data_IF_522933568366
#
_entry.id   IF_522933568366
#
_cell.length_a   1.000
_cell.length_b   1.000
_cell.length_c   1.000
_cell.angle_alpha   90.00
_cell.angle_beta   90.00
_cell.angle_gamma   90.00
#
_symmetry.space_group_name_H-M   'P 1'
#
loop_
_entity.id
_entity.type
_entity.pdbx_description
1 polymer ?
#
# COMPACT_ATOMS: atom_id res chain seq x y z
N UNK A 1 7.92 50.37 0.36
CA UNK A 1 7.61 49.45 0.35
C UNK A 1 6.29 49.16 1.31
N UNK A 2 5.08 48.55 0.40
CA UNK A 2 4.02 48.12 1.53
C UNK A 2 4.23 47.00 2.16
N UNK A 3 3.71 47.25 3.73
CA UNK A 3 4.06 46.54 4.86
C UNK A 3 3.37 45.17 4.24
N UNK A 4 3.53 43.75 4.65
CA UNK A 4 3.35 42.62 4.05
C UNK A 4 2.04 42.39 5.13
N UNK A 5 1.05 42.69 4.98
CA UNK A 5 -0.06 41.82 5.89
C UNK A 5 -0.10 40.39 5.86
N UNK A 6 -0.18 39.96 7.21
CA UNK A 6 -0.80 38.07 6.60
C UNK A 6 -2.05 37.85 6.37
N UNK A 7 -1.97 37.37 5.49
CA UNK A 7 -3.16 37.24 4.28
C UNK A 7 -4.05 36.15 5.11
N UNK A 8 -5.41 37.00 5.75
CA UNK A 8 -6.24 35.61 6.50
C UNK A 8 -7.13 35.11 4.97
N UNK A 9 -6.58 33.53 5.45
CA UNK A 9 -7.28 32.73 4.58
C UNK A 9 -8.41 32.15 4.86
N UNK A 10 -9.65 31.82 4.48
CA UNK A 10 -11.04 30.94 5.00
C UNK A 10 -10.17 29.62 4.48
N UNK A 11 -10.16 28.24 4.85
CA UNK A 11 -10.10 27.12 4.74
C UNK A 11 -11.70 26.47 5.25
N UNK A 12 -12.48 25.86 4.09
CA UNK A 12 -13.50 25.41 4.39
C UNK A 12 -12.97 23.87 3.35
N UNK A 13 -13.96 22.77 4.43
CA UNK A 13 -14.30 21.17 4.11
C UNK A 13 -14.95 21.11 3.76
N UNK A 14 -15.05 20.28 2.19
CA UNK A 14 -16.48 19.33 1.78
C UNK A 14 -15.98 18.17 0.97
N UNK A 15 -17.12 17.30 1.10
CA UNK A 15 -16.69 16.18 0.35
C UNK A 15 -16.01 14.80 1.06
N UNK A 16 -15.83 14.56 2.01
CA UNK A 16 -15.25 14.08 3.35
C UNK A 16 -15.67 12.42 3.49
N UNK A 17 -14.91 11.81 2.88
CA UNK A 17 -15.16 10.07 3.03
C UNK A 17 -13.61 9.79 3.93
N UNK A 18 -13.91 8.52 3.85
CA UNK A 18 -12.62 8.04 4.90
C UNK A 18 -11.11 7.63 3.78
N UNK A 19 -11.38 8.15 2.65
CA UNK A 19 -10.22 8.01 1.33
C UNK A 19 -10.14 9.01 0.53
N UNK A 20 -10.93 10.19 0.68
CA UNK A 20 -11.26 11.60 0.07
C UNK A 20 -11.76 12.70 0.87
N UNK A 21 -11.07 13.82 0.51
CA UNK A 21 -11.63 15.65 1.46
C UNK A 21 -10.85 16.58 -0.07
N UNK A 22 -12.47 17.17 0.05
CA UNK A 22 -11.85 18.63 -0.74
C UNK A 22 -12.00 19.23 0.24
N UNK A 23 -11.03 20.65 0.00
CA UNK A 23 -10.74 21.80 0.93
C UNK A 23 -10.67 22.92 -0.24
N UNK A 24 -11.07 24.16 0.11
CA UNK A 24 -11.23 25.05 -0.30
C UNK A 24 -10.64 26.64 0.38
N UNK A 25 -9.45 26.77 -0.06
CA UNK A 25 -8.82 28.46 0.20
C UNK A 25 -9.29 29.38 -0.43
N UNK A 26 -9.44 30.34 0.26
CA UNK A 26 -9.70 31.41 -0.55
C UNK A 26 -9.68 32.54 0.81
N UNK A 27 -9.22 34.12 0.33
CA UNK A 27 -9.03 34.34 -1.02
C UNK A 27 -7.54 34.40 -0.78
N UNK A 28 -7.14 34.24 -2.27
CA UNK A 28 -6.07 33.81 -2.66
C UNK A 28 -5.22 35.00 -3.54
N UNK A 29 -4.59 35.96 -3.92
CA UNK A 29 -4.01 36.72 -4.79
C UNK A 29 -3.64 35.71 -6.27
N UNK A 30 -3.75 36.89 -7.12
CA UNK A 30 -3.57 36.53 -8.54
C UNK A 30 -2.45 35.34 -8.54
N UNK A 31 -2.57 34.07 -9.10
CA UNK A 31 -1.21 33.39 -9.05
C UNK A 31 -0.79 32.45 -7.83
N UNK A 32 -1.36 32.60 -6.59
CA UNK A 32 -0.98 32.01 -5.34
C UNK A 32 -1.71 30.43 -5.64
N UNK A 33 -2.84 30.37 -5.86
CA UNK A 33 -3.46 29.00 -5.87
C UNK A 33 -2.73 28.18 -6.90
N UNK A 34 -2.13 28.41 -8.00
CA UNK A 34 -0.84 27.79 -9.01
C UNK A 34 0.18 27.51 -7.68
N UNK A 35 0.61 28.31 -7.41
CA UNK A 35 2.14 28.28 -6.47
C UNK A 35 1.87 27.34 -5.40
N UNK A 36 0.37 27.53 -4.41
CA UNK A 36 0.11 26.57 -3.73
C UNK A 36 -0.62 25.27 -3.69
N UNK A 37 -0.54 25.42 -4.45
CA UNK A 37 -1.91 24.02 -5.59
C UNK A 37 -0.27 22.74 -5.66
N UNK A 38 0.52 23.21 -6.78
CA UNK A 38 1.86 22.80 -6.94
C UNK A 38 2.61 22.37 -6.24
N UNK A 39 3.02 23.38 -5.19
CA UNK A 39 3.64 23.03 -3.81
C UNK A 39 3.04 22.01 -3.17
N UNK A 40 1.86 21.70 -2.84
CA UNK A 40 1.11 20.52 -2.21
C UNK A 40 0.98 19.57 -2.44
N UNK A 41 0.49 19.20 -4.14
CA UNK A 41 1.03 18.18 -4.97
C UNK A 41 2.26 17.78 -4.97
N UNK A 42 2.95 18.70 -5.37
CA UNK A 42 4.36 17.72 -5.28
C UNK A 42 4.90 17.33 -3.89
N UNK A 43 4.45 18.06 -2.57
CA UNK A 43 4.91 17.30 -1.18
C UNK A 43 4.29 16.05 -0.82
N UNK A 44 2.90 16.20 -0.78
CA UNK A 44 1.73 15.09 -1.25
C UNK A 44 2.31 13.76 -1.69
N UNK A 45 2.91 14.01 -3.35
CA UNK A 45 3.40 13.02 -3.80
C UNK A 45 4.51 12.12 -3.99
N UNK A 46 5.76 12.66 -3.11
CA UNK A 46 6.69 12.83 -3.24
C UNK A 46 7.26 12.60 -1.68
N UNK A 47 6.53 13.10 -0.49
CA UNK A 47 7.48 12.94 0.84
C UNK A 47 6.31 12.45 2.17
N UNK A 48 5.08 12.14 1.88
CA UNK A 48 4.46 11.06 2.52
C UNK A 48 4.78 9.86 2.98
N UNK A 49 5.55 9.83 4.64
CA UNK A 49 5.99 8.34 4.90
C UNK A 49 4.83 7.31 4.53
N UNK A 50 5.01 6.54 4.43
CA UNK A 50 4.27 5.21 4.29
C UNK A 50 4.81 3.74 4.49
N UNK A 51 4.32 2.50 4.69
CA UNK A 51 4.42 1.30 5.18
C UNK A 51 4.38 0.16 3.45
N UNK A 52 5.27 -0.21 2.84
CA UNK A 52 4.62 -0.77 1.80
C UNK A 52 5.50 -1.77 1.52
N UNK A 53 5.00 -2.92 0.67
CA UNK A 53 5.73 -4.18 0.93
C UNK A 53 6.57 -4.15 -0.35
N UNK A 54 7.87 -4.14 0.08
CA UNK A 54 9.17 -4.34 -1.30
C UNK A 54 9.53 -5.49 -1.62
N UNK A 55 9.35 -6.27 -1.06
CA UNK A 55 10.02 -7.74 -1.37
C UNK A 55 9.19 -8.88 -0.80
N UNK A 56 8.40 -9.77 -1.84
CA UNK A 56 7.94 -11.24 -1.70
C UNK A 56 8.72 -12.47 -1.75
N UNK A 57 8.70 -13.36 -1.04
CA UNK A 57 9.20 -14.48 -0.79
C UNK A 57 8.10 -15.82 -0.79
N UNK A 58 7.80 -16.44 -2.37
CA UNK A 58 6.53 -17.55 -2.94
C UNK A 58 6.97 -18.92 -2.53
N UNK A 59 6.81 -19.41 -1.67
CA UNK A 59 6.86 -20.94 -1.64
C UNK A 59 6.52 -21.53 -3.00
N UNK A 60 7.51 -22.13 -3.85
CA UNK A 60 7.56 -22.98 -5.03
C UNK A 60 7.35 -22.13 -6.52
N UNK A 61 8.22 -20.72 -6.06
CA UNK A 61 8.25 -19.90 -7.30
C UNK A 61 9.43 -19.01 -7.09
N UNK A 62 10.26 -19.44 -8.51
CA UNK A 62 11.55 -19.59 -8.50
C UNK A 62 11.95 -18.01 -9.23
N UNK A 63 10.75 -17.48 -10.12
CA UNK A 63 10.73 -16.24 -10.66
C UNK A 63 9.64 -15.47 -11.03
N UNK A 64 9.04 -14.33 -11.05
CA UNK A 64 7.46 -13.82 -10.92
C UNK A 64 7.01 -13.98 -11.85
N UNK A 65 7.17 -15.45 -13.10
CA UNK A 65 6.31 -15.57 -14.16
C UNK A 65 6.25 -17.27 -13.93
N UNK A 66 6.30 -17.55 -12.89
CA UNK A 66 6.14 -18.78 -12.13
C UNK A 66 4.32 -19.32 -11.98
N UNK A 67 3.85 -20.24 -12.66
CA UNK A 67 2.66 -20.47 -12.43
C UNK A 67 2.66 -21.24 -11.18
N UNK A 68 1.36 -21.19 -10.38
CA UNK A 68 1.46 -21.36 -8.59
C UNK A 68 0.48 -22.84 -8.62
N UNK A 69 0.76 -23.98 -8.61
CA UNK A 69 0.07 -25.10 -8.43
C UNK A 69 -0.98 -24.97 -7.42
N UNK A 70 -2.81 -24.98 -8.08
CA UNK A 70 -3.84 -24.75 -7.17
C UNK A 70 -4.18 -23.08 -6.56
N UNK A 71 -3.66 -22.35 -7.53
CA UNK A 71 -4.14 -21.03 -7.31
C UNK A 71 -4.14 -20.58 -8.93
N UNK A 72 -5.34 -19.75 -8.86
CA UNK A 72 -5.85 -19.48 -10.16
C UNK A 72 -5.44 -18.41 -11.01
N UNK A 73 -4.74 -17.27 -9.99
CA UNK A 73 -3.79 -16.31 -10.65
C UNK A 73 -2.34 -16.89 -10.61
N UNK A 74 -1.83 -15.76 -12.05
CA UNK A 74 -0.36 -16.01 -11.95
C UNK A 74 0.47 -15.33 -10.76
N UNK A 75 1.96 -15.48 -10.45
CA UNK A 75 2.20 -14.77 -9.60
C UNK A 75 1.96 -13.09 -10.06
N UNK A 76 2.70 -12.81 -10.88
CA UNK A 76 2.42 -11.71 -11.15
C UNK A 76 1.19 -10.41 -11.44
N UNK A 77 0.00 -11.65 -11.41
CA UNK A 77 -1.20 -10.79 -11.06
C UNK A 77 -1.70 -10.71 -9.46
N UNK A 78 -0.61 -11.41 -8.68
CA UNK A 78 -0.72 -11.66 -7.14
C UNK A 78 0.58 -10.59 -6.77
N UNK A 79 1.39 -10.00 -7.55
CA UNK A 79 2.36 -8.90 -7.33
C UNK A 79 1.32 -7.58 -7.54
N UNK A 80 1.03 -7.95 -8.60
CA UNK A 80 -0.24 -6.37 -8.92
C UNK A 80 -1.24 -6.65 -7.77
N UNK A 81 -1.87 -7.28 -7.46
CA UNK A 81 -3.00 -7.09 -5.91
C UNK A 81 -2.37 -6.15 -4.64
N UNK A 82 -0.74 -7.29 -4.27
CA UNK A 82 -0.04 -7.08 -3.41
C UNK A 82 0.11 -5.21 -3.57
N UNK A 83 0.94 -5.12 -4.48
CA UNK A 83 0.96 -3.62 -4.24
C UNK A 83 -0.44 -2.28 -4.06
N UNK A 84 -1.29 -3.15 -3.99
CA UNK A 84 -2.86 -2.40 -3.73
C UNK A 84 -2.77 -2.64 -2.43
N UNK A 85 -2.13 -3.56 -1.27
CA UNK A 85 -1.99 -3.60 -0.05
C UNK A 85 -1.86 -2.42 0.75
N UNK A 86 -2.95 -2.16 1.59
CA UNK A 86 -2.71 -0.80 2.40
C UNK A 86 -2.20 -1.01 3.85
N UNK A 87 -0.67 -1.12 4.12
CA UNK A 87 -0.45 -1.16 5.32
C UNK A 87 -0.60 0.08 6.41
N UNK A 88 -0.82 -0.15 7.63
CA UNK A 88 -0.57 1.22 8.81
C UNK A 88 0.62 -0.06 9.73
N UNK A 89 1.49 1.57 9.72
CA UNK A 89 2.34 0.89 11.11
C UNK A 89 2.03 2.00 11.89
N UNK A 90 2.22 1.43 13.60
CA UNK A 90 1.89 1.86 14.50
C UNK A 90 3.18 2.70 15.29
N UNK A 91 4.60 2.32 14.75
CA UNK A 91 5.65 2.68 15.58
C UNK A 91 6.41 4.08 15.12
N UNK A 92 6.73 4.78 15.96
CA UNK A 92 7.87 5.64 15.19
C UNK A 92 8.97 5.73 14.84
N UNK A 93 9.06 4.63 14.50
CA UNK A 93 10.72 4.01 13.95
C UNK A 93 10.50 4.61 12.39
N UNK A 94 11.27 5.55 11.76
CA UNK A 94 11.90 5.93 10.53
C UNK A 94 12.32 4.74 9.85
N UNK A 95 12.82 3.70 9.71
CA UNK A 95 13.81 2.64 9.43
C UNK A 95 12.92 1.22 9.57
N UNK A 96 11.69 1.59 10.13
CA UNK A 96 11.01 0.67 10.79
C UNK A 96 10.94 -0.72 9.33
N UNK A 97 11.35 -1.79 9.74
CA UNK A 97 11.01 -2.97 8.51
C UNK A 97 10.45 -4.21 9.34
N UNK A 98 9.78 -4.71 8.57
CA UNK A 98 8.53 -5.72 9.13
C UNK A 98 8.49 -7.03 8.06
N UNK A 99 8.31 -8.35 8.86
CA UNK A 99 8.21 -9.17 7.73
C UNK A 99 6.41 -9.91 8.67
N UNK A 100 6.27 -10.03 7.47
CA UNK A 100 4.71 -10.37 7.57
C UNK A 100 4.09 -11.66 6.62
N UNK A 101 3.16 -12.78 6.95
CA UNK A 101 2.98 -13.98 6.82
C UNK A 101 2.12 -14.09 5.90
N UNK A 102 1.84 -14.83 4.89
CA UNK A 102 0.60 -15.65 4.25
C UNK A 102 0.88 -17.15 4.37
N UNK A 103 -0.23 -17.56 5.02
CA UNK A 103 0.08 -19.47 4.67
C UNK A 103 -1.30 -19.97 4.42
N UNK A 104 -1.80 -20.18 3.40
CA UNK A 104 -3.23 -20.06 3.42
C UNK A 104 -3.36 -21.41 2.66
N UNK A 105 -3.88 -22.92 3.08
CA UNK A 105 -4.19 -24.21 2.47
C UNK A 105 -5.57 -24.44 1.95
N UNK A 106 -6.49 -24.85 1.20
CA UNK A 106 -7.72 -25.55 1.25
C UNK A 106 -7.11 -27.17 0.92
N UNK A 107 -8.32 -27.92 1.10
CA UNK A 107 -8.56 -29.51 1.09
C UNK A 107 -9.64 -29.88 0.00
N UNK A 108 -8.96 -30.95 -0.68
CA UNK A 108 -10.43 -31.62 -1.10
C UNK A 108 -11.83 -31.68 -1.00
N UNK A 109 -12.07 -31.48 0.65
CA UNK A 109 -13.23 -31.09 0.68
C UNK A 109 -13.55 -29.50 0.59
N UNK A 110 -13.01 -28.54 0.19
CA UNK A 110 -13.17 -27.24 0.06
C UNK A 110 -13.59 -27.37 -1.42
N UNK A 111 -14.85 -27.74 -2.01
CA UNK A 111 -15.01 -27.67 -3.57
C UNK A 111 -15.02 -26.45 -4.53
N UNK A 112 -15.33 -25.29 -3.63
CA UNK A 112 -15.72 -24.22 -4.08
C UNK A 112 -13.85 -23.12 -4.14
N UNK A 113 -12.94 -23.72 -3.63
CA UNK A 113 -11.43 -23.36 -3.53
C UNK A 113 -12.22 -22.26 -2.26
N UNK A 114 -10.81 -21.38 -2.31
CA UNK A 114 -11.21 -20.50 -1.05
C UNK A 114 -10.55 -18.91 -1.45
N UNK A 115 -11.38 -17.82 -1.56
CA UNK A 115 -10.54 -16.67 -1.45
C UNK A 115 -9.72 -16.34 -0.52
N UNK A 116 -8.59 -15.78 -1.11
CA UNK A 116 -7.23 -15.52 0.01
C UNK A 116 -7.49 -13.94 -0.16
N UNK A 117 -7.87 -13.41 1.00
CA UNK A 117 -7.75 -11.76 1.24
C UNK A 117 -6.54 -11.28 2.32
N UNK A 118 -6.45 -9.91 2.01
CA UNK A 118 -5.28 -9.34 2.57
C UNK A 118 -5.56 -9.25 4.27
N UNK A 119 -7.06 -9.35 4.48
CA UNK A 119 -7.23 -9.91 6.29
C UNK A 119 -6.50 -11.12 6.69
N UNK A 120 -5.90 -12.02 5.73
CA UNK A 120 -5.81 -13.72 6.21
C UNK A 120 -3.71 -13.43 6.42
N UNK A 121 -3.15 -12.35 5.66
CA UNK A 121 -2.03 -11.81 6.50
C UNK A 121 -2.12 -11.75 7.89
N UNK A 122 -1.03 -12.34 8.07
CA UNK A 122 0.12 -12.36 9.70
C UNK A 122 0.95 -11.37 9.76
N UNK A 123 0.45 -10.32 10.40
CA UNK A 123 1.10 -9.54 10.77
C UNK A 123 1.41 -9.33 12.03
N UNK A 124 2.59 -8.39 12.44
CA UNK A 124 3.17 -8.03 13.50
C UNK A 124 2.25 -7.33 14.52
N UNK A 125 2.86 -7.17 15.27
CA UNK A 125 1.61 -6.23 16.75
C UNK A 125 1.70 -4.80 16.21
N UNK A 126 2.56 -4.05 15.61
CA UNK A 126 2.49 -3.01 15.48
C UNK A 126 2.05 -2.83 14.07
N UNK A 127 1.63 -3.50 13.01
CA UNK A 127 1.44 -3.58 11.88
C UNK A 127 0.02 -4.18 11.81
N UNK A 128 -0.63 -3.03 10.85
CA UNK A 128 -2.02 -3.71 10.66
C UNK A 128 -2.57 -3.19 9.47
N UNK A 129 -3.27 -4.22 8.48
CA UNK A 129 -4.14 -3.91 7.14
C UNK A 129 -5.44 -3.20 7.36
N UNK A 130 -5.14 -2.20 6.32
CA UNK A 130 -6.11 -0.82 6.29
C UNK A 130 -7.66 -1.44 5.41
N UNK A 131 -7.32 -1.96 4.66
CA UNK A 131 -8.19 -3.40 3.54
C UNK A 131 -8.28 -4.06 3.71
N UNK A 132 -8.43 -4.85 4.70
CA UNK A 132 -8.84 -6.54 5.12
C UNK A 132 -9.42 -7.66 3.96
N UNK A 133 -10.41 -6.64 3.36
CA UNK A 133 -11.16 -7.26 2.37
C UNK A 133 -10.76 -7.49 1.31
N UNK A 134 -10.15 -6.74 0.58
CA UNK A 134 -9.11 -7.20 -0.52
C UNK A 134 -8.73 -8.16 -1.36
N UNK A 135 -8.94 -8.71 -2.34
CA UNK A 135 -9.02 -10.18 -2.81
C UNK A 135 -7.19 -10.12 -2.76
N UNK A 136 -6.05 -10.89 -2.46
CA UNK A 136 -5.03 -11.06 -3.04
C UNK A 136 -4.82 -12.63 -3.98
N UNK A 137 -5.41 -13.54 -3.82
CA UNK A 137 -5.58 -14.86 -5.06
C UNK A 137 -6.66 -15.70 -4.76
N UNK A 138 -7.47 -16.16 -5.66
CA UNK A 138 -8.24 -17.30 -5.63
C UNK A 138 -7.57 -19.08 -5.39
N UNK A 139 -7.67 -19.53 -4.62
CA UNK A 139 -6.92 -21.20 -4.12
C UNK A 139 -8.25 -22.03 -4.58
N UNK A 140 -8.01 -23.26 -5.75
CA UNK A 140 -8.92 -24.08 -6.44
C UNK A 140 -8.58 -25.10 -4.95
N UNK A 141 -9.60 -26.13 -4.75
CA UNK A 141 -9.37 -27.28 -3.82
C UNK A 141 -8.67 -28.12 -3.85
N UNK A 142 -8.01 -28.39 -2.72
CA UNK A 142 -6.51 -28.61 -2.57
C UNK A 142 -4.89 -28.02 -2.53
N UNK A 143 -5.73 -26.62 -3.24
CA UNK A 143 -4.30 -25.85 -3.58
C UNK A 143 -3.86 -24.90 -1.95
N UNK A 144 -2.94 -24.64 -2.32
CA UNK A 144 -1.97 -23.71 -1.48
C UNK A 144 -0.67 -22.74 -1.63
N UNK A 145 -1.24 -21.53 -0.46
CA UNK A 145 -0.23 -20.06 -0.61
C UNK A 145 0.30 -20.31 0.50
N UNK A 146 1.62 -20.20 0.47
CA UNK A 146 2.38 -19.89 1.42
C UNK A 146 3.65 -18.89 0.88
N UNK A 147 3.85 -17.76 1.25
CA UNK A 147 4.37 -16.54 1.25
C UNK A 147 4.71 -15.50 2.22
N UNK A 148 6.17 -15.15 2.23
CA UNK A 148 6.72 -14.07 3.30
C UNK A 148 6.32 -12.94 2.74
N UNK A 149 6.17 -11.53 3.24
CA UNK A 149 5.99 -10.23 2.28
C UNK A 149 6.52 -9.45 3.58
N UNK A 150 7.83 -8.44 2.92
CA UNK A 150 8.89 -8.16 3.61
C UNK A 150 8.42 -6.45 3.20
N UNK A 151 7.75 -5.36 4.23
CA UNK A 151 7.67 -4.17 3.96
C UNK A 151 8.34 -3.49 4.99
N UNK A 152 8.70 -2.11 4.27
CA UNK A 152 9.63 -1.59 5.13
C UNK A 152 9.05 0.02 4.87
N UNK A 153 8.88 0.86 5.90
CA UNK A 153 8.75 2.36 5.75
C UNK A 153 10.07 3.06 5.01
N UNK A 154 8.73 4.13 4.17
CA UNK A 154 9.44 5.09 3.34
C UNK A 154 9.48 6.34 3.00
N UNK A 155 9.48 6.78 1.81
CA UNK A 155 8.75 8.29 1.15
C UNK A 155 8.52 8.20 -0.15
N UNK A 156 7.93 8.08 -0.95
CA UNK A 156 7.40 8.42 -2.04
C UNK A 156 6.75 6.51 -2.74
N UNK A 157 7.92 6.94 -4.23
CA UNK A 157 7.53 5.83 -4.56
C UNK A 157 9.17 5.19 -5.22
N UNK A 158 9.28 3.84 -4.62
CA UNK A 158 10.51 3.31 -4.74
C UNK A 158 10.47 1.91 -5.85
N UNK A 159 11.62 2.08 -7.10
CA UNK A 159 11.12 1.27 -8.14
C UNK A 159 11.77 0.08 -7.74
N UNK A 160 11.65 -1.46 -8.60
CA UNK A 160 11.60 -2.83 -8.10
C UNK A 160 12.92 -3.43 -8.33
N UNK A 161 14.35 -2.33 -8.99
CA UNK A 161 15.62 -1.80 -9.12
C UNK A 161 16.11 -1.65 -7.91
N UNK A 162 15.43 -0.10 -7.85
CA UNK A 162 15.83 0.27 -6.41
C UNK A 162 16.04 -0.84 -5.28
N UNK A 163 15.00 -1.41 -5.30
CA UNK A 163 14.31 -2.52 -4.03
C UNK A 163 15.45 -3.02 -3.91
N UNK A 164 16.27 -4.09 -4.92
CA UNK A 164 17.14 -5.14 -4.63
C UNK A 164 18.38 -4.71 -3.89
N UNK A 165 18.57 -3.46 -4.13
CA UNK A 165 19.77 -3.00 -3.02
C UNK A 165 19.48 -2.65 -1.51
N UNK A 166 19.88 -3.49 -0.44
CA UNK A 166 20.46 -2.92 0.07
C UNK A 166 22.00 -2.85 0.54
N UNK A 167 22.82 -3.68 -0.11
CA UNK A 167 24.03 -3.78 -0.37
C UNK A 167 25.11 -3.60 -0.77
#
# INVERSE_FOLDING_TARGET
>A
MKEFEQPKFDISKSDVSDNFGRFTVAPLEKGFGVTVGNALRRVLLSSLPGLAVYSIEVEGARHEYTPLEGVVEDLTQIILNIKNLVLRDGSDDPDADYKLRLDVHTTDLDRDGKVVKAGDIFCPDMVSVVNPDMVLCHLAAGGKIKMTLHARKGRGFVTAEDNKDPY
#
